data_IF_573608216246
#
_entry.id   IF_573608216246
#
_cell.length_a   1.000
_cell.length_b   1.000
_cell.length_c   1.000
_cell.angle_alpha   90.00
_cell.angle_beta   90.00
_cell.angle_gamma   90.00
#
_symmetry.space_group_name_H-M   'P 1'
#
loop_
_entity.id
_entity.type
_entity.pdbx_description
1 polymer ?
#
# COMPACT_ATOMS: atom_id res chain seq x y z
N UNK A 1 -3.92 -41.37 38.39
CA UNK A 1 -4.37 -40.74 37.24
C UNK A 1 -3.41 -40.17 36.03
N UNK A 2 -3.15 -40.47 35.25
CA UNK A 2 -1.84 -39.97 33.80
C UNK A 2 -2.53 -38.99 33.57
N UNK A 3 -1.36 -38.21 33.78
CA UNK A 3 -1.31 -36.40 33.36
C UNK A 3 -0.55 -36.33 32.27
N UNK A 4 0.15 -37.82 31.84
CA UNK A 4 1.03 -37.16 30.78
C UNK A 4 0.29 -37.44 29.36
N UNK A 5 -0.70 -37.84 28.94
CA UNK A 5 -1.67 -37.95 28.01
C UNK A 5 -2.28 -36.46 27.59
N UNK A 6 -2.27 -35.98 29.00
CA UNK A 6 -2.99 -34.25 28.51
C UNK A 6 -1.80 -33.57 28.49
N UNK A 7 -0.12 -33.32 28.79
CA UNK A 7 0.49 -33.17 28.02
C UNK A 7 0.92 -32.79 26.93
N UNK A 8 1.15 -34.28 26.18
CA UNK A 8 1.62 -34.75 25.38
C UNK A 8 0.38 -34.16 23.95
N UNK A 9 -0.65 -33.87 24.61
CA UNK A 9 -1.67 -33.33 23.84
C UNK A 9 -2.05 -31.78 23.72
N UNK A 10 -1.39 -31.31 24.35
CA UNK A 10 -1.52 -30.20 24.69
C UNK A 10 0.42 -29.40 24.11
N UNK A 11 1.05 -30.08 23.82
CA UNK A 11 2.67 -29.76 23.04
C UNK A 11 1.61 -29.96 21.77
N UNK A 12 1.50 -31.15 21.55
CA UNK A 12 1.26 -31.00 19.71
C UNK A 12 0.04 -30.15 19.55
N UNK A 13 -0.62 -30.04 20.12
CA UNK A 13 -1.66 -28.77 19.68
C UNK A 13 -0.94 -27.17 19.60
N UNK A 14 0.00 -27.51 20.43
CA UNK A 14 0.56 -26.16 20.58
C UNK A 14 1.56 -25.91 19.25
N UNK A 15 1.91 -27.32 18.94
CA UNK A 15 2.89 -27.31 16.91
C UNK A 15 2.01 -26.82 15.60
N UNK A 16 0.75 -27.36 15.83
CA UNK A 16 -0.01 -27.06 15.08
C UNK A 16 -0.06 -25.58 14.70
N UNK A 17 -0.24 -24.93 15.65
CA UNK A 17 -0.83 -23.69 15.41
C UNK A 17 0.41 -22.72 15.32
N UNK A 18 1.74 -23.10 14.98
CA UNK A 18 3.02 -22.24 14.36
C UNK A 18 3.16 -22.53 12.86
N UNK A 19 2.45 -22.56 12.27
CA UNK A 19 2.05 -22.97 10.96
C UNK A 19 1.51 -22.22 9.72
N UNK A 20 1.02 -21.41 10.58
CA UNK A 20 -0.62 -20.40 9.50
C UNK A 20 0.30 -18.85 9.70
N UNK A 21 1.43 -18.68 9.03
CA UNK A 21 1.93 -17.26 8.58
C UNK A 21 0.64 -16.93 8.03
N UNK A 22 0.00 -16.04 9.14
CA UNK A 22 -1.28 -14.82 8.28
C UNK A 22 -0.40 -14.42 6.65
N UNK A 23 -0.39 -14.53 5.66
CA UNK A 23 0.02 -14.37 4.56
C UNK A 23 -0.62 -12.89 4.68
N UNK A 24 0.29 -12.05 5.14
CA UNK A 24 -0.32 -10.08 5.44
C UNK A 24 -0.20 -10.01 3.64
N UNK A 25 -1.20 -10.35 2.84
CA UNK A 25 -0.97 -9.58 1.66
C UNK A 25 -2.11 -8.73 1.56
N UNK A 26 -1.51 -7.04 1.38
CA UNK A 26 -2.09 -5.85 0.89
C UNK A 26 -3.38 -6.27 0.05
N UNK A 27 -4.37 -5.29 0.41
CA UNK A 27 -5.72 -5.26 -0.10
C UNK A 27 -5.41 -4.51 -1.15
N UNK A 28 -5.53 -4.95 -2.84
CA UNK A 28 -5.83 -3.62 -3.83
C UNK A 28 -6.58 -2.48 -3.42
N UNK A 29 -7.88 -3.00 -3.18
CA UNK A 29 -8.60 -2.01 -2.83
C UNK A 29 -7.71 -0.94 -1.95
N UNK A 30 -7.37 -1.61 -0.79
CA UNK A 30 -6.90 -0.33 0.36
C UNK A 30 -5.89 0.58 0.04
N UNK A 31 -5.00 -0.58 -1.01
CA UNK A 31 -3.96 0.05 -1.21
C UNK A 31 -3.98 1.24 -2.25
N UNK A 32 -5.00 1.10 -2.93
CA UNK A 32 -5.60 2.06 -4.07
C UNK A 32 -6.72 3.49 -3.11
N UNK A 33 -6.93 2.79 -2.36
CA UNK A 33 -7.19 4.36 -1.13
C UNK A 33 -6.28 5.09 -0.76
N UNK A 34 -5.40 3.96 -0.11
CA UNK A 34 -3.84 5.08 0.33
C UNK A 34 -3.64 5.94 -0.49
N UNK A 35 -3.42 5.32 -1.64
CA UNK A 35 -2.41 6.12 -2.41
C UNK A 35 -3.03 7.47 -3.22
N UNK A 36 -4.45 7.36 -2.93
CA UNK A 36 -5.86 8.06 -3.64
C UNK A 36 -5.36 8.84 -2.65
N UNK A 37 -5.95 8.82 -1.47
CA UNK A 37 -5.77 10.00 -0.51
C UNK A 37 -4.42 10.07 -0.03
N UNK A 38 -2.90 9.59 -0.25
CA UNK A 38 -2.02 10.65 0.24
C UNK A 38 -1.22 11.24 -1.07
N UNK A 39 -1.87 11.01 -2.30
CA UNK A 39 -1.97 12.20 -3.55
C UNK A 39 -2.91 13.22 -3.33
N UNK A 40 -3.98 13.21 -2.69
CA UNK A 40 -4.63 14.48 -2.44
C UNK A 40 -3.91 14.93 -1.57
N UNK A 41 -3.07 14.77 -0.33
CA UNK A 41 -2.55 15.29 0.83
C UNK A 41 -0.99 15.99 0.20
N UNK A 42 -0.37 15.14 -0.89
CA UNK A 42 0.70 15.30 -0.89
C UNK A 42 0.61 17.03 -2.02
N UNK A 43 -0.52 16.96 -2.70
CA UNK A 43 -0.55 17.92 -4.11
C UNK A 43 -1.54 19.07 -3.04
N UNK A 44 -1.81 18.86 -1.95
CA UNK A 44 -2.80 20.18 -1.80
C UNK A 44 -1.66 20.76 -0.98
N UNK A 45 -0.61 19.74 -0.26
CA UNK A 45 0.35 20.75 0.86
C UNK A 45 1.58 21.53 -0.67
N UNK A 46 1.11 21.27 -1.48
CA UNK A 46 1.93 21.95 -2.89
C UNK A 46 1.02 22.96 -3.52
N UNK A 47 -0.05 23.48 -2.93
CA UNK A 47 -0.85 23.99 -3.83
C UNK A 47 -1.43 23.92 -5.21
N UNK A 48 -1.71 22.66 -5.41
CA UNK A 48 -2.69 21.69 -6.12
C UNK A 48 -3.28 21.05 -6.17
N UNK A 49 -4.74 22.17 -6.35
CA UNK A 49 -6.43 21.13 -5.89
C UNK A 49 -6.30 20.11 -7.10
N UNK A 50 -6.92 19.34 -6.91
CA UNK A 50 -7.50 18.26 -7.24
C UNK A 50 -9.09 18.61 -7.45
N UNK A 51 -9.79 18.66 -8.92
CA UNK A 51 -11.09 18.94 -9.09
C UNK A 51 -11.91 17.37 -8.29
N UNK A 52 -11.40 16.65 -8.14
CA UNK A 52 -12.00 15.18 -7.87
C UNK A 52 -10.91 14.16 -6.92
N UNK A 53 -11.17 13.41 -6.38
CA UNK A 53 -10.56 12.26 -5.98
C UNK A 53 -9.63 11.53 -7.07
N UNK A 54 -8.81 11.00 -7.39
CA UNK A 54 -8.05 10.66 -8.18
C UNK A 54 -9.05 9.60 -8.32
N UNK A 55 -9.14 8.90 -9.79
CA UNK A 55 -9.48 7.64 -10.27
C UNK A 55 -8.26 6.43 -10.66
N UNK A 56 -8.53 5.38 -9.71
CA UNK A 56 -6.87 4.51 -9.32
C UNK A 56 -7.50 3.17 -10.01
N UNK A 57 -6.33 2.19 -10.60
CA UNK A 57 -6.88 0.72 -10.86
C UNK A 57 -5.12 0.16 -10.62
N UNK A 58 -5.35 -1.22 -10.19
CA UNK A 58 -4.27 -1.89 -9.74
C UNK A 58 -3.96 -2.68 -11.24
N UNK A 59 -3.07 -2.78 -12.37
CA UNK A 59 -2.80 -3.01 -13.59
C UNK A 59 -2.35 -4.65 -13.20
N UNK A 60 -3.17 -5.58 -12.88
CA UNK A 60 -2.53 -6.99 -11.69
C UNK A 60 -1.47 -6.91 -10.95
N UNK A 61 -1.24 -8.27 -10.81
CA UNK A 61 0.69 -8.07 -9.77
C UNK A 61 1.28 -9.36 -10.67
N UNK A 62 1.87 -9.08 -10.85
CA UNK A 62 2.92 -9.28 -11.54
C UNK A 62 3.47 -10.35 -11.08
N UNK A 63 4.03 -10.59 -9.70
CA UNK A 63 3.73 -11.61 -8.79
C UNK A 63 3.39 -11.19 -7.52
N UNK A 64 2.78 -12.09 -6.09
CA UNK A 64 2.32 -11.64 -5.16
C UNK A 64 2.97 -10.66 -4.30
N UNK A 65 4.28 -10.69 -4.72
CA UNK A 65 5.00 -9.92 -3.61
C UNK A 65 5.11 -8.24 -4.73
N UNK A 66 4.96 -7.93 -5.95
CA UNK A 66 4.84 -6.86 -6.61
C UNK A 66 3.26 -6.22 -6.88
N UNK A 67 3.03 -4.99 -6.19
CA UNK A 67 1.64 -4.46 -6.73
C UNK A 67 2.14 -3.29 -7.28
N UNK A 68 1.38 -3.33 -8.35
CA UNK A 68 1.29 -1.69 -9.44
C UNK A 68 -0.08 -1.21 -9.38
N UNK A 69 -0.09 0.07 -8.62
CA UNK A 69 -1.36 1.43 -9.11
C UNK A 69 -0.87 2.16 -10.12
N UNK A 70 -1.70 2.45 -10.98
CA UNK A 70 -2.11 3.74 -11.86
C UNK A 70 -2.87 4.54 -11.08
N UNK A 71 -3.00 6.16 -10.96
CA UNK A 71 -3.97 6.74 -10.96
C UNK A 71 -4.49 8.19 -11.80
N UNK A 72 -5.40 8.36 -12.34
CA UNK A 72 -5.66 9.82 -12.99
C UNK A 72 -6.55 10.71 -12.64
N UNK A 73 -6.59 11.66 -12.61
CA UNK A 73 -6.99 12.93 -12.33
C UNK A 73 -6.86 14.11 -12.75
N UNK A 74 -7.61 15.23 -12.49
CA UNK A 74 -7.50 16.46 -13.72
C UNK A 74 -7.38 17.44 -12.01
N UNK A 75 -6.57 18.63 -11.74
CA UNK A 75 -6.48 19.59 -11.14
C UNK A 75 -7.82 20.70 -11.16
N UNK A 76 -8.50 21.99 -10.91
CA UNK A 76 -8.88 22.64 -10.74
C UNK A 76 -9.03 23.63 -11.90
N UNK A 77 -7.64 23.76 -12.58
CA UNK A 77 -6.99 24.39 -13.47
C UNK A 77 -7.51 23.48 -14.92
N UNK A 78 -7.58 22.17 -14.72
CA UNK A 78 -7.97 21.55 -15.71
C UNK A 78 -6.50 20.58 -16.44
N UNK A 79 -5.44 20.96 -15.76
CA UNK A 79 -4.42 19.81 -15.93
C UNK A 79 -4.61 18.55 -15.54
N UNK A 80 -3.97 17.42 -16.64
CA UNK A 80 -3.83 16.13 -16.21
C UNK A 80 -3.27 15.87 -15.22
N UNK A 81 -3.07 14.86 -13.87
CA UNK A 81 -2.72 14.57 -12.96
C UNK A 81 -2.60 12.56 -13.30
N UNK A 82 -1.40 12.47 -13.36
CA UNK A 82 -1.18 10.74 -13.53
C UNK A 82 -0.32 10.87 -12.46
N UNK A 83 -0.46 9.59 -11.58
CA UNK A 83 0.05 9.02 -10.68
C UNK A 83 0.79 7.55 -11.16
N UNK A 84 1.81 7.30 -10.85
CA UNK A 84 2.56 5.90 -11.05
C UNK A 84 2.69 5.34 -9.66
N UNK A 85 2.59 3.74 -9.33
CA UNK A 85 3.01 3.65 -7.92
C UNK A 85 3.37 1.76 -8.25
N UNK A 86 4.08 1.70 -7.56
CA UNK A 86 4.72 0.18 -6.97
C UNK A 86 5.11 0.31 -5.84
N UNK A 87 4.33 -0.78 -5.13
CA UNK A 87 4.53 -1.60 -3.85
C UNK A 87 6.05 -2.61 -4.29
N UNK A 88 6.87 -3.17 -4.11
CA UNK A 88 7.64 -4.55 -3.74
C UNK A 88 7.55 -5.02 -2.21
N UNK A 89 8.01 -5.89 -2.50
CA UNK A 89 7.76 -7.23 -1.31
C UNK A 89 6.58 -7.13 -0.54
N UNK A 90 5.56 -6.79 -1.02
CA UNK A 90 4.10 -5.95 -0.45
C UNK A 90 3.57 -7.79 0.01
N UNK A 91 4.20 -8.77 0.03
CA UNK A 91 3.53 -9.79 0.79
C UNK A 91 4.62 -10.17 2.26
N UNK A 92 5.11 -8.58 2.60
CA UNK A 92 5.88 -8.70 3.69
C UNK A 92 5.83 -7.60 4.70
N UNK A 93 6.22 -7.88 6.13
CA UNK A 93 5.79 -6.65 7.17
C UNK A 93 6.51 -5.19 6.72
N UNK A 94 7.45 -5.53 5.71
CA UNK A 94 7.89 -4.09 5.90
C UNK A 94 7.80 -3.83 4.15
N UNK A 95 6.45 -3.66 3.12
CA UNK A 95 6.94 -3.40 2.24
C UNK A 95 8.05 -1.66 1.12
N UNK A 96 8.73 -2.31 0.41
CA UNK A 96 9.26 -0.62 -0.46
C UNK A 96 8.25 -0.33 -1.19
N UNK A 97 7.63 1.15 -1.12
CA UNK A 97 7.17 1.94 -2.13
C UNK A 97 7.54 2.39 -3.04
N UNK A 98 6.87 3.04 -3.73
CA UNK A 98 7.54 4.21 -4.36
C UNK A 98 6.70 4.51 -5.59
N UNK A 99 6.42 5.91 -5.70
CA UNK A 99 5.60 6.81 -6.38
C UNK A 99 5.92 8.02 -7.44
N UNK A 100 5.84 8.11 -8.52
CA UNK A 100 6.03 9.37 -9.42
C UNK A 100 4.61 9.86 -9.85
N UNK A 101 4.06 11.25 -9.55
CA UNK A 101 3.21 12.47 -9.73
C UNK A 101 3.68 13.00 -10.80
N UNK A 102 2.48 13.19 -12.17
CA UNK A 102 3.26 14.20 -12.87
C UNK A 102 1.59 14.98 -12.69
N UNK A 103 2.51 16.38 -12.77
CA UNK A 103 0.69 17.52 -13.05
C UNK A 103 1.44 18.23 -14.65
N UNK A 104 0.12 17.99 -15.93
CA UNK A 104 0.39 18.54 -17.15
C UNK A 104 2.12 17.86 -18.23
N UNK A 105 2.08 16.33 -17.32
CA UNK A 105 3.28 16.19 -18.10
C UNK A 105 4.44 16.29 -17.29
N UNK A 106 4.54 17.33 -16.05
CA UNK A 106 5.44 17.51 -15.42
C UNK A 106 5.74 16.48 -14.16
N UNK A 107 6.98 16.36 -13.93
CA UNK A 107 7.26 15.44 -12.72
C UNK A 107 6.93 16.73 -11.53
N UNK A 108 6.08 16.53 -10.75
CA UNK A 108 5.77 17.78 -9.51
C UNK A 108 6.22 16.79 -8.01
N UNK A 109 6.18 15.01 -8.44
CA UNK A 109 6.51 14.37 -6.97
C UNK A 109 7.08 12.92 -7.81
N UNK A 110 8.02 13.00 -6.29
CA UNK A 110 8.40 11.39 -6.60
C UNK A 110 9.45 11.19 -5.01
N UNK A 111 8.36 9.78 -4.42
CA UNK A 111 8.30 9.91 -3.37
C UNK A 111 8.52 8.30 -3.16
N UNK A 112 8.98 7.44 -2.31
CA UNK A 112 8.77 5.98 -1.72
C UNK A 112 8.15 5.79 -0.39
N UNK A 113 7.21 6.97 0.26
CA UNK A 113 6.19 6.92 0.80
C UNK A 113 5.22 7.88 0.73
N UNK A 114 3.89 7.67 0.19
CA UNK A 114 2.72 8.74 0.50
C UNK A 114 1.53 9.00 1.94
N UNK A 115 1.64 9.94 1.98
CA UNK A 115 0.45 10.23 2.80
C UNK A 115 1.07 10.42 4.54
N UNK A 116 0.79 10.36 5.62
CA UNK A 116 1.06 10.87 6.73
C UNK A 116 1.61 9.83 7.52
N UNK A 117 1.82 8.68 6.82
CA UNK A 117 2.32 7.23 7.64
C UNK A 117 4.03 7.35 7.59
N UNK A 118 4.74 8.76 6.76
CA UNK A 118 5.89 8.86 6.04
C UNK A 118 6.97 9.33 6.92
N UNK A 119 6.25 10.28 7.72
CA UNK A 119 7.27 10.87 9.10
C UNK A 119 7.16 9.95 10.10
N UNK A 120 6.43 9.55 10.27
CA UNK A 120 6.36 8.15 11.66
C UNK A 120 6.42 6.45 11.09
N UNK A 121 7.67 6.15 10.94
CA UNK A 121 7.69 4.39 10.70
C UNK A 121 7.22 3.61 12.16
N UNK A 122 5.99 3.29 12.04
CA UNK A 122 5.56 2.07 13.28
C UNK A 122 6.96 1.70 13.97
N UNK A 123 7.36 1.98 15.15
CA UNK A 123 8.42 1.28 15.59
C UNK A 123 8.61 0.68 16.65
#
# INVERSE_FOLDING_TARGET
MSRLPAVVLAVLLAVTMSGCKVMQRISDGAYRNAVTDGVVDELDARGIELRERPDCESPGRETDSVVRVDCTARTTTGERVTVAGIARDADTERPRESYVVTVGGREVLRKDCLGLGCEHPNV
#
